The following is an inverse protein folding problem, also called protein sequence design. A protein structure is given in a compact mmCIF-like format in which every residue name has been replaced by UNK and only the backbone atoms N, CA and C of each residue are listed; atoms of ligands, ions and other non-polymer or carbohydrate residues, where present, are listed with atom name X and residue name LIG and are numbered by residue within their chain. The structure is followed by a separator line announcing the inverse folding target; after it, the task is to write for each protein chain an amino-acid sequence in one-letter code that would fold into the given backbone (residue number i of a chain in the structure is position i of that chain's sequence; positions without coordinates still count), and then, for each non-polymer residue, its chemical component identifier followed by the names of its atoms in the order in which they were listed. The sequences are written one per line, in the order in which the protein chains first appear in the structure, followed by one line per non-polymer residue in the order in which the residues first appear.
data_IF_722225491671
#
_entry.id   IF_722225491671
#
_cell.length_a   1.000
_cell.length_b   1.000
_cell.length_c   1.000
_cell.angle_alpha   90.00
_cell.angle_beta   90.00
_cell.angle_gamma   90.00
#
_symmetry.space_group_name_H-M   'P 1'
#
loop_
_entity.id
_entity.type
_entity.pdbx_description
1 polymer ?
#
# COMPACT_ATOMS: atom_id res chain seq x y z
N UNK A 1 7.31 1.17 -24.16
CA UNK A 1 6.32 1.95 -23.43
C UNK A 1 7.57 2.35 -21.92
N UNK A 2 7.56 3.55 -21.69
CA UNK A 2 8.60 4.21 -20.82
C UNK A 2 8.61 3.67 -19.24
N UNK A 3 10.23 3.26 -19.45
CA UNK A 3 10.14 2.76 -18.02
C UNK A 3 10.39 4.40 -16.97
N UNK A 4 9.40 4.64 -16.53
CA UNK A 4 9.70 5.83 -15.63
C UNK A 4 9.29 4.60 -14.06
N UNK A 5 10.56 5.54 -13.22
CA UNK A 5 10.72 5.10 -11.48
C UNK A 5 9.13 5.18 -11.36
N UNK A 6 8.50 3.92 -10.85
CA UNK A 6 7.51 3.52 -10.12
C UNK A 6 7.79 4.05 -8.70
N UNK A 7 6.38 4.90 -8.42
CA UNK A 7 6.93 5.47 -7.16
C UNK A 7 5.34 5.23 -6.20
N UNK A 8 5.85 4.75 -4.98
CA UNK A 8 4.08 4.74 -3.96
C UNK A 8 3.35 5.99 -4.02
N UNK A 9 2.21 6.22 -4.09
CA UNK A 9 1.39 7.19 -3.55
C UNK A 9 0.16 6.58 -2.57
N UNK A 10 -0.07 7.86 -1.72
CA UNK A 10 -1.45 7.67 -1.26
C UNK A 10 -2.50 7.99 -1.90
N UNK A 11 -3.05 7.41 -1.77
CA UNK A 11 -4.75 7.23 -3.09
C UNK A 11 -5.55 8.96 -2.32
N UNK A 12 -5.16 8.82 -0.88
CA UNK A 12 -6.43 10.36 -0.89
C UNK A 12 -5.59 11.69 -0.97
N UNK A 13 -3.95 11.56 -1.41
CA UNK A 13 -3.05 12.69 -1.38
C UNK A 13 -2.46 12.82 0.10
N UNK A 14 -1.32 13.21 -0.02
CA UNK A 14 -0.80 12.96 1.32
C UNK A 14 0.94 12.59 1.26
N UNK A 15 1.69 13.21 1.79
CA UNK A 15 3.23 12.28 1.95
C UNK A 15 3.30 11.10 2.64
N UNK A 16 4.06 10.34 1.48
CA UNK A 16 4.38 8.75 2.19
C UNK A 16 5.61 9.15 3.17
N UNK A 17 5.28 8.49 4.72
CA UNK A 17 6.53 8.22 5.54
C UNK A 17 7.24 7.49 4.79
N UNK A 18 8.52 7.42 4.26
CA UNK A 18 9.27 6.44 3.22
C UNK A 18 9.44 5.48 4.31
N UNK A 19 9.29 4.16 3.92
CA UNK A 19 10.07 2.71 4.62
C UNK A 19 9.86 1.95 5.66
N UNK A 20 9.27 2.57 6.78
CA UNK A 20 9.08 2.30 8.11
C UNK A 20 7.84 1.12 8.11
N UNK A 21 6.85 0.88 7.16
CA UNK A 21 5.56 -0.13 7.44
C UNK A 21 6.05 -1.12 6.72
N UNK A 22 6.73 -1.56 5.84
CA UNK A 22 6.91 -2.65 4.67
C UNK A 22 7.50 -3.66 5.39
N UNK A 23 6.60 -4.93 5.48
CA UNK A 23 7.09 -5.92 5.48
C UNK A 23 8.23 -6.47 5.28
N UNK A 24 9.32 -7.57 6.17
CA UNK A 24 10.40 -7.63 5.77
C UNK A 24 10.22 -8.81 4.07
N UNK A 25 11.08 -8.02 3.63
CA UNK A 25 10.96 -8.07 1.63
C UNK A 25 10.38 -7.51 0.76
N UNK A 26 9.29 -6.58 1.32
CA UNK A 26 8.48 -6.25 0.76
C UNK A 26 8.88 -4.40 0.19
N UNK A 27 8.54 -3.74 -1.11
CA UNK A 27 7.50 -4.19 -1.61
C UNK A 27 8.02 -5.29 -2.55
N UNK A 28 7.66 -6.50 -3.25
CA UNK A 28 8.30 -7.58 -4.00
C UNK A 28 7.75 -7.14 -5.42
N UNK A 29 7.00 -7.19 -5.72
CA UNK A 29 6.03 -7.00 -6.64
C UNK A 29 5.58 -8.62 -7.39
N UNK A 30 5.04 -9.63 -6.48
CA UNK A 30 5.01 -10.80 -6.36
C UNK A 30 6.31 -11.51 -6.55
N UNK A 31 7.27 -11.50 -5.60
CA UNK A 31 9.02 -11.90 -6.29
C UNK A 31 8.93 -12.84 -7.48
N UNK A 32 8.07 -13.12 -8.44
CA UNK A 32 8.82 -13.09 -9.92
C UNK A 32 6.83 -14.66 -10.03
N UNK A 33 6.52 -14.69 -8.94
CA UNK A 33 5.19 -15.59 -9.36
C UNK A 33 4.47 -15.56 -9.99
N UNK A 34 4.13 -15.96 -11.17
CA UNK A 34 3.26 -15.73 -12.44
C UNK A 34 1.91 -16.18 -11.78
N UNK A 35 1.11 -16.14 -10.67
CA UNK A 35 0.19 -16.52 -10.38
C UNK A 35 -0.61 -14.73 -10.05
N UNK A 36 0.38 -14.45 -9.22
CA UNK A 36 0.33 -13.28 -8.08
C UNK A 36 0.69 -11.92 -9.61
N UNK A 37 1.34 -11.66 -10.34
CA UNK A 37 0.87 -10.12 -11.23
C UNK A 37 1.80 -9.17 -10.90
N UNK A 38 1.37 -8.09 -11.30
CA UNK A 38 1.79 -7.05 -10.69
C UNK A 38 0.41 -6.26 -9.65
N UNK A 39 1.85 -6.08 -8.70
CA UNK A 39 1.50 -5.40 -7.13
C UNK A 39 0.93 -4.20 -6.70
N UNK A 40 0.67 -3.51 -7.35
CA UNK A 40 0.75 -1.58 -7.83
C UNK A 40 -0.46 -1.25 -6.32
N UNK A 41 -0.87 -2.12 -5.79
CA UNK A 41 -1.58 -1.73 -4.53
C UNK A 41 -0.92 -2.03 -2.62
N UNK A 42 -1.44 -1.39 -2.33
CA UNK A 42 -0.84 -1.79 -0.68
C UNK A 42 -1.74 -2.40 -0.20
N UNK A 43 -1.96 -3.40 0.56
CA UNK A 43 -2.44 -4.66 1.38
C UNK A 43 -1.48 -4.37 3.14
N UNK A 44 -2.34 -4.04 4.25
CA UNK A 44 -1.82 -3.90 5.69
C UNK A 44 -2.30 -5.26 6.06
N UNK A 45 -1.60 -6.18 6.35
CA UNK A 45 -1.66 -7.36 7.28
C UNK A 45 -1.80 -6.67 8.86
N UNK A 46 -2.16 -7.89 10.23
CA UNK A 46 -2.71 -7.35 11.27
C UNK A 46 -1.55 -8.10 12.09
N UNK A 47 -0.59 -9.19 11.33
CA UNK A 47 0.19 -9.83 11.90
C UNK A 47 1.78 -9.17 12.15
N UNK A 48 2.04 -8.02 11.80
CA UNK A 48 3.51 -7.57 11.72
C UNK A 48 3.78 -5.96 12.73
N UNK A 49 5.08 -6.07 12.95
CA UNK A 49 5.46 -4.28 13.08
C UNK A 49 5.15 -3.80 12.28
N UNK A 50 5.72 -4.08 11.04
CA UNK A 50 5.80 -3.64 9.93
C UNK A 50 4.68 -4.22 8.67
N UNK A 51 3.69 -3.93 8.61
CA UNK A 51 2.46 -4.61 8.35
C UNK A 51 2.15 -4.73 6.70
N UNK A 52 2.90 -3.92 5.60
CA UNK A 52 2.56 -3.74 4.33
C UNK A 52 3.24 -4.52 3.81
N UNK A 53 2.07 -4.95 2.78
CA UNK A 53 2.92 -6.03 1.38
C UNK A 53 2.14 -5.15 -0.04
N UNK A 54 2.84 -5.49 -0.79
CA UNK A 54 2.60 -4.56 -1.99
C UNK A 54 1.54 -5.93 -2.68
N UNK A 55 0.13 -5.84 -2.93
CA UNK A 55 -0.99 -6.40 -3.04
C UNK A 55 -1.16 -6.06 -4.95
N UNK A 56 -2.06 -6.80 -5.72
CA UNK A 56 -3.07 -7.02 -6.23
C UNK A 56 -3.97 -6.51 -6.57
N UNK A 57 -3.88 -4.96 -6.96
CA UNK A 57 -4.91 -4.00 -7.05
C UNK A 57 -6.33 -4.61 -7.46
N UNK A 58 -6.92 -5.47 -8.26
CA UNK A 58 -8.13 -6.14 -8.33
C UNK A 58 -8.73 -7.09 -7.26
N UNK A 59 -7.61 -7.22 -6.21
CA UNK A 59 -8.28 -8.40 -5.33
C UNK A 59 -9.32 -7.40 -4.49
N UNK A 60 -10.56 -8.32 -4.06
CA UNK A 60 -11.18 -8.07 -3.14
C UNK A 60 -11.11 -8.52 -1.71
N UNK A 61 -10.98 -7.01 -0.90
CA UNK A 61 -10.20 -6.88 0.23
C UNK A 61 -11.36 -6.22 1.37
N UNK A 62 -10.73 -6.66 2.37
CA UNK A 62 -11.63 -5.38 3.84
C UNK A 62 -10.79 -4.36 3.23
N UNK A 63 -11.19 -2.78 3.52
CA UNK A 63 -10.34 -1.49 3.24
C UNK A 63 -10.91 -0.60 5.04
N UNK A 64 -9.54 0.01 4.89
CA UNK A 64 -10.09 1.10 6.24
C UNK A 64 -9.82 2.80 5.32
N UNK A 65 -10.91 3.67 5.78
CA UNK A 65 -11.05 4.97 4.98
C UNK A 65 -10.39 5.80 5.99
N UNK A 66 -9.58 6.68 6.39
CA UNK A 66 -9.19 8.17 7.05
C UNK A 66 -10.23 9.18 6.43
N UNK A 67 -10.87 9.80 6.94
CA UNK A 67 -11.34 11.46 7.37
C UNK A 67 -10.86 12.02 8.14
N UNK A 68 -10.64 13.18 7.81
CA UNK A 68 -10.14 14.03 8.80
C UNK A 68 -11.34 14.34 9.91
N UNK A 69 -11.30 14.46 11.06
CA UNK A 69 -12.16 14.90 12.16
C UNK A 69 -12.63 16.10 12.12
N UNK A 70 -14.22 16.25 11.89
CA UNK A 70 -14.41 17.77 11.70
C UNK A 70 -14.74 17.94 12.99
N UNK A 71 -13.62 19.42 13.11
CA UNK A 71 -13.79 19.67 14.30
C UNK A 71 -15.23 20.60 14.98
N UNK A 72 -16.28 20.29 15.50
CA UNK A 72 -17.28 21.10 15.69
C UNK A 72 -16.60 22.39 16.78
N UNK A 73 -16.07 23.08 16.20
CA UNK A 73 -15.40 24.28 17.15
C UNK A 73 -17.74 24.92 17.16
N UNK A 74 -17.58 25.26 19.21
CA UNK A 74 -18.88 25.71 19.35
C UNK A 74 -19.14 27.22 18.82
#
# INVERSE_FOLDING_TARGET
LRAGCRRWRWGGGGLIAAGEFWSKNQPDNGDGDLDSGEEDCVYSSTYASAPWNDFLCSATRWWICEKIPTIFTP
#
